data_IF_492749514588
#
_entry.id   IF_492749514588
#
_cell.length_a   1.000
_cell.length_b   1.000
_cell.length_c   1.000
_cell.angle_alpha   90.00
_cell.angle_beta   90.00
_cell.angle_gamma   90.00
#
_symmetry.space_group_name_H-M   'P 1'
#
loop_
_entity.id
_entity.type
_entity.pdbx_description
1 polymer ?
#
# COMPACT_ATOMS: atom_id res chain seq x y z
N UNK A 1 -5.30 -7.11 8.95
CA UNK A 1 -6.27 -6.99 7.61
C UNK A 1 -4.87 -6.44 6.44
N UNK A 2 -5.30 -6.98 5.23
CA UNK A 2 -4.07 -7.00 4.58
C UNK A 2 -5.30 -6.19 2.99
N UNK A 3 -4.65 -5.13 2.55
CA UNK A 3 -5.34 -4.29 1.43
C UNK A 3 -4.63 -3.63 0.31
N UNK A 4 -5.30 -3.96 -0.97
CA UNK A 4 -4.11 -3.51 -1.98
C UNK A 4 -3.84 -1.84 -2.19
N UNK A 5 -2.91 -1.37 -2.72
CA UNK A 5 -3.04 -0.62 -3.07
C UNK A 5 -3.46 0.12 -4.12
N UNK A 6 -3.99 1.31 -4.66
CA UNK A 6 -5.03 1.57 -5.43
C UNK A 6 -5.09 3.12 -5.76
N UNK A 7 -3.94 3.13 -7.00
CA UNK A 7 -3.34 4.21 -7.79
C UNK A 7 -2.11 4.80 -6.63
N UNK A 8 -2.59 6.00 -5.89
CA UNK A 8 -2.23 6.33 -4.66
C UNK A 8 -2.61 6.60 -3.05
N UNK A 9 -3.37 5.83 -2.78
CA UNK A 9 -4.34 5.67 -2.17
C UNK A 9 -4.54 4.05 -1.46
N UNK A 10 -4.58 3.63 -0.09
CA UNK A 10 -4.81 2.50 0.51
C UNK A 10 -6.39 1.97 0.18
N UNK A 11 -6.23 0.83 -0.56
CA UNK A 11 -7.69 0.73 -0.85
C UNK A 11 -8.59 -0.17 -0.02
N UNK A 12 -8.50 0.38 1.80
CA UNK A 12 -8.76 -0.14 2.57
C UNK A 12 -9.86 1.31 3.32
N UNK A 13 -8.81 2.53 3.29
CA UNK A 13 -9.11 3.41 3.98
C UNK A 13 -9.11 5.07 3.34
N UNK A 14 -8.78 4.38 2.01
CA UNK A 14 -8.82 6.08 1.19
C UNK A 14 -7.42 6.75 1.79
N UNK A 15 -6.71 6.91 2.73
CA UNK A 15 -4.96 7.08 2.97
C UNK A 15 -4.21 7.38 2.13
N UNK A 16 -3.85 8.54 1.45
CA UNK A 16 -2.92 8.99 0.44
C UNK A 16 -1.33 7.75 0.84
N UNK A 17 -1.08 7.14 -0.06
CA UNK A 17 0.15 6.59 0.27
C UNK A 17 1.56 7.28 -0.31
N UNK A 18 2.67 7.47 0.05
CA UNK A 18 3.62 8.19 -0.55
C UNK A 18 4.53 7.27 -1.80
N UNK A 19 4.56 7.91 -2.74
CA UNK A 19 5.05 7.13 -3.82
C UNK A 19 6.33 6.58 -3.54
N UNK A 20 7.26 6.63 -2.71
CA UNK A 20 8.33 5.87 -2.51
C UNK A 20 7.42 4.49 -1.71
N UNK A 21 6.89 4.34 -0.98
CA UNK A 21 6.34 3.03 -0.42
C UNK A 21 5.15 2.10 -1.36
N UNK A 22 5.25 3.05 -2.71
CA UNK A 22 4.27 2.32 -3.45
C UNK A 22 5.17 1.84 -4.81
N UNK A 23 6.34 2.14 -4.74
CA UNK A 23 7.66 1.64 -5.47
C UNK A 23 8.35 0.81 -4.44
N UNK A 24 8.28 0.66 -3.49
CA UNK A 24 9.10 -0.76 -2.49
C UNK A 24 7.32 -1.81 -2.53
N UNK A 25 6.85 -1.25 -2.24
CA UNK A 25 5.46 -2.13 -2.44
C UNK A 25 5.34 -3.33 -3.70
N UNK A 26 5.35 -2.09 -5.05
CA UNK A 26 5.71 -2.72 -6.17
C UNK A 26 6.89 -3.44 -6.30
N UNK A 27 7.77 -3.60 -6.06
CA UNK A 27 8.76 -3.93 -6.00
C UNK A 27 9.12 -5.34 -4.99
N UNK A 28 8.10 -5.49 -4.16
CA UNK A 28 8.30 -6.27 -3.09
C UNK A 28 8.80 -6.49 -2.04
N UNK A 29 10.08 -5.24 -2.28
CA UNK A 29 10.72 -4.98 -0.89
C UNK A 29 9.99 -4.90 0.55
N UNK A 30 9.76 -5.91 1.00
CA UNK A 30 9.58 -6.16 2.72
C UNK A 30 7.89 -5.71 2.63
N UNK A 31 7.24 -5.36 3.85
CA UNK A 31 6.11 -5.31 4.27
C UNK A 31 6.01 -3.67 4.20
N UNK A 32 4.89 -3.37 4.13
CA UNK A 32 4.58 -1.69 4.54
C UNK A 32 3.55 -2.08 4.91
N UNK A 33 2.99 -0.97 5.46
CA UNK A 33 1.84 -0.58 5.89
C UNK A 33 1.12 0.91 6.07
N UNK A 34 -0.43 1.08 6.01
CA UNK A 34 -0.81 2.12 5.77
C UNK A 34 -0.50 3.03 7.46
N UNK A 35 0.05 4.35 7.02
CA UNK A 35 0.25 4.73 8.41
C UNK A 35 -0.98 5.56 8.71
N UNK A 36 -1.94 5.59 8.25
CA UNK A 36 -3.59 5.76 8.90
C UNK A 36 -4.31 4.52 9.33
N UNK A 37 -4.21 3.34 9.00
CA UNK A 37 -5.13 2.12 9.27
C UNK A 37 -3.98 1.49 9.82
N UNK A 38 -2.81 1.39 9.91
CA UNK A 38 -1.77 0.28 10.39
C UNK A 38 -2.34 -1.13 9.56
N UNK A 39 -2.93 -1.11 8.33
CA UNK A 39 -3.27 -2.48 7.47
C UNK A 39 -2.10 -2.61 6.54
N UNK A 40 -1.63 -4.01 6.23
CA UNK A 40 -0.20 -4.55 5.41
C UNK A 40 -0.67 -3.90 4.23
N UNK A 41 -0.10 -3.16 3.01
CA UNK A 41 -0.31 -2.78 1.85
C UNK A 41 0.70 -4.05 0.81
N UNK A 42 -0.13 -4.49 -0.08
CA UNK A 42 0.39 -5.31 -1.51
C UNK A 42 -0.20 -4.15 -2.74
N UNK A 43 0.61 -4.78 -3.65
CA UNK A 43 0.09 -4.30 -5.04
C UNK A 43 -0.59 -5.37 -5.67
N UNK A 44 -1.25 -5.68 -6.39
CA UNK A 44 -2.39 -6.11 -7.22
C UNK A 44 -1.64 -6.49 -8.54
N UNK A 45 -0.80 -7.00 -8.75
CA UNK A 45 -0.36 -7.70 -9.99
C UNK A 45 -1.09 -8.11 -10.91
N UNK A 46 -2.13 -7.86 -11.71
CA UNK A 46 -3.15 -7.28 -12.59
C UNK A 46 -2.01 -8.55 -14.14
#
# INVERSE_FOLDING_TARGET
SVVHVQGTACGGCGAFIPPQIISEVKAEKGSHTCDSCSRFLYWESV
#
